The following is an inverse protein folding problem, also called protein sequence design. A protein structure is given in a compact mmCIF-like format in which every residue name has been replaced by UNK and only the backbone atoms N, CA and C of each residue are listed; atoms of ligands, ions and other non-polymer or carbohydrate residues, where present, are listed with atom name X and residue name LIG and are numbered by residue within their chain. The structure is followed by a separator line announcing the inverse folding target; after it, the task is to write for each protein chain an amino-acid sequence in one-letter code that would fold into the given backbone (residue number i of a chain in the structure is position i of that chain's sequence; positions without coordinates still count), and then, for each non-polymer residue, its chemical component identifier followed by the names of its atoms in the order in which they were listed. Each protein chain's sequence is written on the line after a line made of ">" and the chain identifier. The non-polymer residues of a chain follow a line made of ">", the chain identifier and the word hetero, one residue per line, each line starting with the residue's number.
data_IF_030621112052
#
_entry.id   IF_030621112052
#
_cell.length_a   1.000
_cell.length_b   1.000
_cell.length_c   1.000
_cell.angle_alpha   90.00
_cell.angle_beta   90.00
_cell.angle_gamma   90.00
#
_symmetry.space_group_name_H-M   'P 1'
#
loop_
_entity.id
_entity.type
_entity.pdbx_description
1 polymer ?
#
# COMPACT_ATOMS: atom_id res chain seq x y z
N UNK A 1 11.31 -0.96 -0.38
CA UNK A 1 10.87 -1.51 1.17
C UNK A 1 12.12 -1.21 2.52
N UNK A 2 13.19 -0.71 2.02
CA UNK A 2 14.60 -0.83 2.76
C UNK A 2 14.60 0.45 3.79
N UNK A 3 14.39 0.71 5.21
CA UNK A 3 14.02 1.65 6.09
C UNK A 3 15.54 2.39 5.47
N UNK A 4 16.48 1.79 5.35
CA UNK A 4 17.77 2.75 5.57
C UNK A 4 17.90 3.56 4.62
N UNK A 5 16.94 3.18 3.28
CA UNK A 5 16.64 3.73 1.68
C UNK A 5 15.99 5.09 1.53
N UNK A 6 15.39 5.14 3.03
CA UNK A 6 14.88 6.79 3.05
C UNK A 6 15.88 8.15 3.78
N UNK A 7 15.62 8.96 3.35
CA UNK A 7 16.33 10.51 4.02
C UNK A 7 15.81 10.70 5.08
N UNK A 8 15.25 10.07 5.78
CA UNK A 8 14.22 9.75 6.86
C UNK A 8 15.38 10.90 7.87
N UNK A 9 16.54 11.45 7.68
CA UNK A 9 17.08 12.80 8.47
C UNK A 9 16.30 14.40 7.70
N UNK A 10 16.41 13.87 6.87
CA UNK A 10 16.16 15.55 5.89
C UNK A 10 14.25 15.54 6.14
N UNK A 11 13.27 13.92 5.78
CA UNK A 11 12.02 14.60 6.33
C UNK A 11 11.56 14.73 7.88
N UNK A 12 12.75 14.12 8.99
CA UNK A 12 12.06 14.72 10.35
C UNK A 12 13.23 16.00 10.70
N UNK A 13 14.12 16.74 9.83
CA UNK A 13 14.46 18.14 9.63
C UNK A 13 12.85 19.17 9.48
N UNK A 14 12.66 18.50 8.38
CA UNK A 14 11.70 19.88 7.36
C UNK A 14 10.21 19.33 8.29
N UNK A 15 10.25 18.33 9.28
CA UNK A 15 8.82 18.23 10.42
C UNK A 15 9.23 18.57 11.01
N UNK A 16 10.25 19.16 12.05
CA UNK A 16 10.49 19.42 12.71
C UNK A 16 10.61 21.60 12.76
N UNK A 17 10.83 22.34 11.98
CA UNK A 17 10.52 22.91 11.21
C UNK A 17 9.05 23.60 10.50
N UNK A 18 8.44 22.62 10.04
CA UNK A 18 7.12 22.99 10.02
C UNK A 18 6.44 22.97 11.39
N UNK A 19 6.48 22.12 12.37
CA UNK A 19 6.07 22.18 13.83
C UNK A 19 6.83 23.49 14.56
N UNK A 20 7.69 24.36 14.34
CA UNK A 20 8.26 25.52 14.48
C UNK A 20 7.46 26.75 14.14
N UNK A 21 6.51 26.17 12.88
CA UNK A 21 5.51 27.34 12.09
C UNK A 21 6.79 28.08 10.88
N UNK A 22 7.60 27.29 10.38
CA UNK A 22 9.02 27.60 9.70
C UNK A 22 8.10 27.40 8.35
N UNK A 23 8.54 27.24 7.31
CA UNK A 23 8.71 26.82 5.88
C UNK A 23 9.54 26.51 5.67
N UNK A 24 9.26 25.25 4.92
CA UNK A 24 9.49 24.04 3.95
C UNK A 24 9.83 24.36 2.56
N UNK A 25 10.63 24.09 1.68
CA UNK A 25 10.58 23.25 -0.10
C UNK A 25 10.08 21.64 0.48
N UNK A 26 9.25 21.17 0.24
CA UNK A 26 9.56 20.05 -0.06
C UNK A 26 9.51 18.94 -1.17
N UNK A 27 10.74 18.34 -1.25
CA UNK A 27 11.15 17.66 -2.43
C UNK A 27 9.66 16.72 -3.22
N UNK A 28 9.74 16.35 -4.53
CA UNK A 28 8.92 15.68 -5.23
C UNK A 28 10.88 14.23 -5.47
N UNK A 29 9.86 13.58 -5.66
CA UNK A 29 10.51 12.12 -6.06
C UNK A 29 10.15 11.71 -7.30
N UNK A 30 11.23 11.94 -8.22
CA UNK A 30 11.04 11.50 -9.59
C UNK A 30 11.37 10.23 -10.40
N UNK A 31 9.90 9.98 -10.50
CA UNK A 31 10.39 8.09 -10.76
C UNK A 31 11.28 7.81 -11.89
N UNK A 32 11.65 8.55 -12.92
CA UNK A 32 12.04 8.89 -14.27
C UNK A 32 13.80 8.47 -13.63
N UNK A 33 13.83 9.65 -12.96
CA UNK A 33 15.54 10.01 -13.09
C UNK A 33 15.45 9.09 -11.12
N UNK A 34 15.27 8.58 -10.60
CA UNK A 34 15.12 8.04 -9.37
C UNK A 34 15.71 8.77 -8.64
N UNK A 35 15.81 10.18 -8.38
CA UNK A 35 16.26 11.36 -7.34
C UNK A 35 15.18 12.21 -6.54
N UNK A 36 15.48 12.81 -5.98
CA UNK A 36 14.86 13.72 -5.22
C UNK A 36 15.25 15.12 -6.22
N UNK A 37 14.15 15.56 -6.69
CA UNK A 37 14.10 16.80 -6.93
C UNK A 37 13.18 18.06 -5.86
N UNK A 38 13.58 19.50 -6.38
CA UNK A 38 13.05 20.79 -5.47
C UNK A 38 12.58 21.59 -6.37
N UNK A 39 11.15 21.59 -6.95
CA UNK A 39 10.05 22.24 -7.45
C UNK A 39 9.62 23.82 -7.09
N UNK A 40 10.58 24.13 -5.79
CA UNK A 40 9.72 25.11 -5.69
C UNK A 40 8.47 25.23 -4.90
N UNK A 41 8.48 24.22 -4.46
CA UNK A 41 7.10 23.60 -3.73
C UNK A 41 6.98 23.87 -2.10
N UNK A 42 6.74 24.89 -1.55
CA UNK A 42 6.86 25.35 -0.59
C UNK A 42 5.65 24.51 0.63
N UNK A 43 6.00 24.49 1.72
CA UNK A 43 4.83 24.02 2.54
C UNK A 43 5.31 24.87 3.78
N UNK A 44 3.31 25.58 4.92
CA UNK A 44 3.61 26.14 5.88
C UNK A 44 2.87 25.43 6.37
N UNK A 45 2.91 25.13 7.98
CA UNK A 45 1.51 24.90 9.03
C UNK A 45 1.14 26.41 9.74
N UNK A 46 -0.27 26.94 8.99
CA UNK A 46 -0.70 27.51 9.80
C UNK A 46 -1.74 27.02 10.96
N UNK A 47 -1.93 27.99 11.86
CA UNK A 47 -2.52 27.69 13.39
C UNK A 47 -4.00 26.68 13.36
N UNK A 48 -3.32 25.64 14.28
CA UNK A 48 -4.87 24.39 13.85
C UNK A 48 -4.91 23.65 12.85
N UNK A 49 -3.34 23.65 11.93
CA UNK A 49 -3.73 22.84 10.83
C UNK A 49 -2.90 21.12 11.16
N UNK A 50 -3.53 19.90 10.57
CA UNK A 50 -2.62 19.01 11.57
C UNK A 50 -1.70 18.25 9.46
N UNK A 51 -0.18 18.21 10.18
CA UNK A 51 0.20 17.49 8.91
C UNK A 51 0.28 15.82 8.99
N UNK A 52 -0.33 15.41 7.71
CA UNK A 52 -0.53 13.91 7.43
C UNK A 52 0.86 13.66 7.09
N UNK A 53 1.43 12.32 7.30
CA UNK A 53 2.73 11.83 6.79
C UNK A 53 2.23 10.28 6.50
N UNK A 54 1.70 10.40 5.20
CA UNK A 54 1.78 8.83 4.84
C UNK A 54 2.97 8.13 4.23
N UNK A 55 3.50 7.16 4.02
CA UNK A 55 4.29 6.29 4.06
C UNK A 55 4.45 4.82 4.52
N UNK A 56 5.13 3.73 3.50
CA UNK A 56 4.88 2.28 4.24
C UNK A 56 6.26 2.44 5.56
N UNK A 57 6.72 3.37 6.27
CA UNK A 57 7.84 3.68 7.20
C UNK A 57 6.99 4.58 8.08
N UNK A 58 5.94 4.85 8.47
CA UNK A 58 5.31 6.20 8.81
C UNK A 58 5.84 6.15 10.77
N UNK A 59 5.10 4.25 10.63
CA UNK A 59 5.34 4.08 12.19
C UNK A 59 6.53 4.11 12.50
N UNK A 60 7.36 4.21 12.14
CA UNK A 60 8.97 3.34 12.74
C UNK A 60 9.75 5.16 13.19
N UNK A 61 9.38 4.31 14.55
CA UNK A 61 9.93 5.42 15.51
C UNK A 61 10.84 6.31 15.14
N UNK A 62 12.27 5.90 14.35
CA UNK A 62 13.24 6.36 14.19
C UNK A 62 13.09 7.47 12.82
N UNK A 63 11.96 7.46 13.08
CA UNK A 63 11.40 8.67 11.62
C UNK A 63 11.05 10.35 12.13
N UNK A 64 10.25 9.34 13.29
CA UNK A 64 10.18 10.87 14.57
C UNK A 64 10.45 11.16 15.89
N UNK A 65 11.55 10.27 16.23
CA UNK A 65 12.35 10.12 17.24
C UNK A 65 12.36 11.72 17.95
N UNK A 66 12.46 12.75 17.45
CA UNK A 66 12.83 14.05 17.76
C UNK A 66 11.42 14.98 18.09
N UNK A 67 10.44 14.12 17.73
CA UNK A 67 9.51 15.20 17.80
C UNK A 67 8.31 14.87 19.17
N UNK A 68 7.69 15.72 19.86
CA UNK A 68 7.15 14.96 21.08
C UNK A 68 6.27 14.02 20.93
N UNK A 69 5.66 12.90 21.76
CA UNK A 69 4.81 11.92 21.55
C UNK A 69 3.43 12.57 21.59
N UNK A 70 3.26 13.39 22.49
CA UNK A 70 1.74 13.74 23.09
C UNK A 70 1.06 15.04 21.85
N UNK A 71 2.31 15.07 20.22
CA UNK A 71 1.40 15.54 18.96
C UNK A 71 1.67 14.57 18.34
N UNK A 72 1.60 13.47 18.56
CA UNK A 72 1.55 12.58 17.42
C UNK A 72 0.05 11.45 17.63
N UNK A 73 -0.51 11.13 16.56
CA UNK A 73 -1.76 10.37 16.48
C UNK A 73 -1.06 9.50 15.27
N UNK A 74 -1.21 8.42 15.42
CA UNK A 74 0.14 6.99 14.38
C UNK A 74 -1.50 5.94 14.39
N UNK A 75 -1.63 6.24 12.58
CA UNK A 75 -2.74 5.25 12.10
C UNK A 75 -1.97 3.85 11.29
N UNK A 76 -2.33 2.66 12.13
CA UNK A 76 -1.74 1.24 11.22
C UNK A 76 -3.04 0.64 10.38
N UNK A 77 -2.67 1.25 8.40
CA UNK A 77 -3.35 0.39 7.66
C UNK A 77 -3.59 -1.08 7.37
N UNK A 78 -4.39 -2.10 7.29
CA UNK A 78 -4.18 -3.18 7.30
C UNK A 78 -5.59 -3.56 6.35
N UNK A 79 -5.35 -4.84 5.57
CA UNK A 79 -6.77 -5.38 4.83
C UNK A 79 -7.13 -6.71 5.61
N UNK A 80 -7.19 -6.92 7.16
CA UNK A 80 -7.53 -8.25 7.75
C UNK A 80 -8.79 -8.83 7.33
N UNK A 81 -9.00 -9.49 6.56
CA UNK A 81 -10.66 -10.10 6.26
C UNK A 81 -10.51 -11.15 7.09
N UNK A 82 -12.17 -10.75 7.42
CA UNK A 82 -13.23 -11.34 8.01
C UNK A 82 -13.48 -12.77 7.80
N UNK A 83 -13.27 -12.97 6.55
CA UNK A 83 -14.84 -13.82 5.54
C UNK A 83 -13.27 -15.25 5.52
N UNK A 84 -14.21 -15.90 5.95
CA UNK A 84 -13.66 -17.67 5.77
C UNK A 84 -14.10 -17.92 4.23
N UNK A 85 -13.16 -18.82 3.78
CA UNK A 85 -13.50 -19.48 2.48
C UNK A 85 -14.69 -20.98 2.81
N UNK A 86 -14.26 -21.57 3.99
CA UNK A 86 -15.00 -22.60 4.61
C UNK A 86 -14.60 -22.44 6.24
N UNK A 87 -15.52 -23.42 6.66
CA UNK A 87 -15.72 -23.82 8.29
C UNK A 87 -14.18 -23.89 9.36
N UNK A 88 -13.43 -24.62 7.92
CA UNK A 88 -11.74 -24.53 7.94
C UNK A 88 -10.71 -23.65 7.67
N UNK A 89 -10.80 -23.06 6.81
CA UNK A 89 -10.10 -22.10 6.14
C UNK A 89 -10.76 -20.51 6.19
N UNK A 90 -9.40 -20.14 6.29
CA UNK A 90 -9.45 -18.40 6.89
C UNK A 90 -8.98 -17.73 5.12
N UNK A 91 -9.82 -16.72 4.88
CA UNK A 91 -8.70 -16.12 3.58
C UNK A 91 -7.47 -15.90 4.13
N UNK A 92 -6.21 -15.80 3.61
CA UNK A 92 -4.89 -15.03 3.55
C UNK A 92 -4.70 -13.74 3.79
N UNK A 93 -4.89 -12.68 4.61
CA UNK A 93 -4.52 -11.48 4.43
C UNK A 93 -3.39 -11.32 3.57
N UNK A 94 -2.45 -11.89 2.95
CA UNK A 94 -1.31 -11.84 1.77
C UNK A 94 -1.67 -12.26 1.10
N UNK A 95 -3.31 -12.36 0.28
CA UNK A 95 -3.47 -12.91 -1.11
C UNK A 95 -4.37 -12.02 -1.06
N UNK A 96 -4.86 -10.79 -0.23
CA UNK A 96 -5.79 -10.02 -0.84
C UNK A 96 -5.10 -9.15 -1.10
N UNK A 97 -3.92 -8.72 -0.64
CA UNK A 97 -2.69 -7.63 -0.39
C UNK A 97 -1.66 -7.86 -2.00
N UNK A 98 -1.87 -9.41 -2.43
CA UNK A 98 -1.19 -9.92 -3.20
C UNK A 98 -1.73 -9.77 -4.87
N UNK A 99 -3.03 -9.61 -4.73
CA UNK A 99 -4.06 -9.54 -5.50
C UNK A 99 -4.20 -7.77 -5.73
N UNK A 100 -4.69 -7.04 -4.84
CA UNK A 100 -4.40 -5.87 -4.66
C UNK A 100 -3.26 -5.26 -5.81
N UNK A 101 -2.00 -5.61 -5.33
CA UNK A 101 -0.98 -5.38 -6.00
C UNK A 101 -0.74 -6.01 -7.10
N UNK A 102 -0.56 -6.88 -7.84
CA UNK A 102 -1.07 -7.43 -9.27
C UNK A 102 -2.13 -6.60 -10.16
N UNK A 103 -3.17 -6.46 -9.78
CA UNK A 103 -4.13 -5.83 -10.34
C UNK A 103 -3.68 -3.87 -10.53
N UNK A 104 -3.21 -3.18 -9.35
CA UNK A 104 -2.70 -1.63 -9.49
C UNK A 104 -1.47 -1.72 -10.64
N UNK A 105 -0.49 -2.63 -10.09
CA UNK A 105 0.79 -2.35 -10.99
C UNK A 105 0.77 -2.61 -12.04
N UNK A 106 -0.04 -3.32 -12.66
CA UNK A 106 -0.77 -3.96 -14.02
C UNK A 106 -1.73 -2.61 -14.90
N UNK A 107 -2.20 -2.27 -14.11
CA UNK A 107 -2.95 -0.94 -14.86
C UNK A 107 -2.42 0.66 -14.76
N UNK A 108 -1.24 0.21 -13.56
CA UNK A 108 -0.18 1.54 -13.92
C UNK A 108 0.56 1.74 -14.98
N UNK A 109 0.74 0.19 -15.24
CA UNK A 109 1.95 -0.30 -16.50
C UNK A 109 2.96 -0.13 -15.59
N UNK A 110 2.86 -0.16 -14.55
CA UNK A 110 4.28 -0.33 -13.75
C UNK A 110 4.91 -2.14 -13.28
N UNK A 111 4.62 -3.21 -13.39
CA UNK A 111 4.93 -4.48 -13.42
C UNK A 111 3.86 -4.84 -13.88
N UNK A 112 4.42 -6.33 -14.93
CA UNK A 112 3.67 -7.47 -15.04
C UNK A 112 3.10 -8.54 -13.96
N UNK A 113 2.21 -9.36 -13.97
CA UNK A 113 1.73 -10.13 -13.05
C UNK A 113 2.82 -10.93 -12.08
N UNK A 114 3.78 -11.64 -13.76
CA UNK A 114 4.85 -12.13 -13.12
C UNK A 114 5.49 -11.60 -12.45
N UNK A 115 6.19 -10.44 -13.21
CA UNK A 115 7.11 -9.59 -12.29
C UNK A 115 6.90 -9.08 -10.78
N UNK A 116 5.53 -8.88 -10.26
CA UNK A 116 4.91 -8.44 -9.26
C UNK A 116 4.88 -9.84 -8.16
N UNK A 117 4.65 -11.45 -8.96
CA UNK A 117 5.26 -12.47 -8.24
C UNK A 117 6.19 -13.19 -7.39
N UNK A 118 7.03 -12.47 -8.49
CA UNK A 118 8.70 -12.85 -8.14
C UNK A 118 9.42 -12.10 -6.96
N UNK A 119 8.95 -10.81 -7.56
CA UNK A 119 9.13 -9.31 -5.93
C UNK A 119 8.40 -9.62 -5.02
N UNK A 120 7.23 -10.31 -4.91
CA UNK A 120 6.10 -10.61 -3.65
C UNK A 120 7.27 -11.35 -2.64
N UNK A 121 7.98 -12.01 -2.40
CA UNK A 121 8.56 -12.69 -1.45
C UNK A 121 9.90 -11.58 -0.47
N UNK A 122 10.43 -10.65 -1.34
CA UNK A 122 10.90 -9.50 -1.03
C UNK A 122 10.66 -8.45 -0.50
N UNK A 123 9.34 -8.28 -0.39
CA UNK A 123 8.03 -7.47 0.03
C UNK A 123 7.81 -7.77 1.05
N UNK A 124 7.68 -9.16 1.43
CA UNK A 124 7.07 -9.87 2.93
C UNK A 124 8.18 -9.54 3.93
N UNK A 125 9.30 -10.12 3.29
CA UNK A 125 10.12 -10.38 3.79
C UNK A 125 11.11 -8.41 4.78
N UNK A 126 10.51 -7.57 3.66
CA UNK A 126 10.77 -6.00 4.05
C UNK A 126 9.56 -5.54 5.25
N UNK A 127 7.90 -6.17 4.66
CA UNK A 127 7.00 -5.86 6.36
C UNK A 127 7.84 -6.59 7.21
N UNK A 128 8.11 -7.30 7.07
CA UNK A 128 8.71 -8.34 8.87
C UNK A 128 9.55 -7.44 9.35
N UNK A 129 10.79 -6.75 8.73
CA UNK A 129 11.87 -6.55 9.46
C UNK A 129 11.29 -4.60 9.94
N UNK A 130 10.50 -4.52 8.51
CA UNK A 130 10.48 -2.66 9.02
C UNK A 130 8.92 -1.99 9.12
N UNK A 131 8.13 -2.85 9.16
CA UNK A 131 6.96 -2.36 9.42
C UNK A 131 6.21 -3.18 10.53
N UNK A 132 5.83 -4.47 10.01
CA UNK A 132 5.10 -5.03 11.10
C UNK A 132 5.59 -5.09 12.81
N UNK A 133 6.97 -4.78 12.65
CA UNK A 133 7.60 -4.47 14.32
C UNK A 133 6.84 -3.73 15.00
N UNK A 134 6.45 -2.30 14.25
CA UNK A 134 5.66 -0.71 14.74
C UNK A 134 4.42 -0.98 14.51
N UNK A 135 3.60 -2.12 14.39
CA UNK A 135 2.22 -1.59 14.17
C UNK A 135 1.15 -1.95 15.30
N UNK A 136 1.80 -1.82 16.59
CA UNK A 136 1.30 -2.40 17.75
C UNK A 136 1.86 -0.95 18.34
N UNK A 137 2.36 -0.33 17.83
CA UNK A 137 2.63 1.48 18.11
C UNK A 137 1.36 2.26 17.56
N UNK A 138 1.03 1.66 16.78
CA UNK A 138 -0.66 2.55 16.24
C UNK A 138 -1.77 2.72 17.28
N UNK A 139 -1.79 4.00 17.73
CA UNK A 139 -3.23 4.38 18.32
C UNK A 139 -4.68 4.13 18.16
N UNK A 140 -4.49 4.07 16.47
CA UNK A 140 -5.84 3.11 15.84
C UNK A 140 -5.36 2.23 14.58
N UNK A 141 -6.32 1.58 14.63
CA UNK A 141 -6.04 0.47 13.48
C UNK A 141 -7.21 0.48 12.09
N UNK A 142 -6.94 0.93 11.09
CA UNK A 142 -7.81 0.99 9.70
C UNK A 142 -7.75 0.01 9.15
N UNK A 143 -8.51 -1.09 9.26
CA UNK A 143 -9.23 -2.51 8.12
C UNK A 143 -9.54 -1.52 6.84
N UNK A 144 -8.38 -1.83 5.95
CA UNK A 144 -8.68 -1.11 5.00
C UNK A 144 -9.87 -2.24 3.75
N UNK A 145 -9.49 -3.97 4.42
CA UNK A 145 -10.67 -4.93 3.25
C UNK A 145 -11.67 -4.69 3.04
N UNK A 146 -12.70 -4.68 1.76
CA UNK A 146 -14.06 -4.94 1.67
C UNK A 146 -14.58 -6.11 1.67
N UNK A 147 -15.89 -6.62 1.78
CA UNK A 147 -16.69 -8.02 1.88
C UNK A 147 -16.73 -8.71 0.47
N UNK A 148 -16.77 -8.01 -0.76
CA UNK A 148 -16.82 -8.21 -2.26
C UNK A 148 -15.96 -7.69 -3.16
N UNK A 149 -14.62 -7.66 -2.02
CA UNK A 149 -13.57 -7.57 -2.92
C UNK A 149 -12.82 -8.04 -3.91
N UNK A 150 -12.86 -9.48 -3.59
CA UNK A 150 -12.51 -10.64 -4.18
C UNK A 150 -13.13 -10.86 -5.62
N UNK A 151 -14.53 -10.79 -5.40
CA UNK A 151 -16.08 -10.70 -6.19
C UNK A 151 -15.65 -9.90 -7.32
N UNK A 152 -15.30 -8.51 -7.16
CA UNK A 152 -14.79 -7.37 -7.73
C UNK A 152 -13.56 -7.84 -8.71
N UNK A 153 -11.91 -7.58 -7.83
CA UNK A 153 -11.19 -7.72 -8.42
C UNK A 153 -11.06 -9.37 -9.45
N UNK A 154 -11.73 -10.54 -8.81
CA UNK A 154 -11.67 -11.45 -10.11
C UNK A 154 -11.84 -11.09 -11.50
N UNK A 155 -12.96 -10.35 -12.14
CA UNK A 155 -12.94 -10.29 -12.97
C UNK A 155 -11.53 -9.01 -14.11
N UNK A 156 -10.71 -8.68 -13.03
CA UNK A 156 -9.72 -7.89 -13.74
C UNK A 156 -8.18 -8.66 -13.43
N UNK A 157 -8.09 -9.14 -12.23
CA UNK A 157 -7.44 -10.05 -11.84
C UNK A 157 -6.78 -10.92 -12.66
N UNK A 158 -8.13 -11.78 -12.73
CA UNK A 158 -7.97 -13.16 -14.00
C UNK A 158 -7.15 -13.14 -15.41
N UNK A 159 -7.78 -11.60 -16.33
CA UNK A 159 -7.36 -11.41 -17.33
C UNK A 159 -5.94 -11.45 -17.05
N UNK A 160 -5.44 -10.82 -15.93
CA UNK A 160 -3.79 -10.20 -15.69
C UNK A 160 -2.77 -11.59 -15.76
N UNK A 161 -3.43 -12.47 -14.70
CA UNK A 161 -3.38 -13.38 -13.97
C UNK A 161 -2.61 -14.85 -15.31
N UNK A 162 -3.62 -14.61 -16.27
CA UNK A 162 -3.55 -15.45 -17.40
C UNK A 162 -2.81 -15.19 -18.17
N UNK A 163 -2.01 -13.94 -18.18
CA UNK A 163 -0.93 -13.76 -18.88
C UNK A 163 0.28 -14.65 -18.50
N UNK A 164 0.60 -14.72 -17.42
CA UNK A 164 1.62 -15.32 -16.89
C UNK A 164 1.93 -16.88 -17.52
N UNK A 165 3.11 -16.86 -18.34
CA UNK A 165 3.50 -18.67 -18.99
C UNK A 165 3.57 -19.57 -18.12
N UNK A 166 3.08 -20.50 -18.84
CA UNK A 166 3.10 -21.96 -17.75
C UNK A 166 4.59 -22.59 -17.73
N UNK A 167 5.74 -22.09 -18.69
CA UNK A 167 7.46 -22.59 -18.66
C UNK A 167 7.92 -21.22 -17.19
N UNK A 168 7.05 -20.92 -16.69
CA UNK A 168 8.02 -19.67 -15.56
C UNK A 168 7.63 -20.34 -14.38
N UNK A 169 8.67 -20.06 -13.31
CA UNK A 169 8.10 -20.13 -11.94
C UNK A 169 6.90 -19.76 -11.10
N UNK A 170 7.22 -18.40 -11.25
CA UNK A 170 5.56 -17.87 -10.91
C UNK A 170 4.62 -18.19 -11.92
N UNK A 171 4.41 -18.89 -12.23
CA UNK A 171 3.16 -19.64 -12.84
C UNK A 171 2.41 -20.66 -11.63
N UNK A 172 3.11 -21.20 -10.86
CA UNK A 172 2.75 -22.27 -9.78
C UNK A 172 1.66 -21.27 -8.63
N UNK A 173 2.30 -20.10 -8.74
CA UNK A 173 1.64 -18.71 -7.35
C UNK A 173 0.08 -18.34 -8.49
N UNK A 174 0.67 -17.89 -9.82
CA UNK A 174 -0.57 -17.32 -10.72
C UNK A 174 -1.78 -18.04 -10.66
N UNK A 175 -1.58 -19.30 -10.85
CA UNK A 175 -2.25 -20.87 -11.17
C UNK A 175 -3.44 -21.09 -10.12
N UNK A 176 -2.17 -21.18 -8.16
CA UNK A 176 -3.00 -20.66 -7.25
C UNK A 176 -3.38 -19.67 -7.04
N UNK A 177 -3.63 -18.81 -7.02
CA UNK A 177 -4.85 -17.17 -7.17
C UNK A 177 -5.31 -17.55 -8.08
N UNK A 178 -5.64 -18.13 -9.16
CA UNK A 178 -6.49 -18.30 -10.09
C UNK A 178 -7.40 -18.98 -9.74
N UNK A 179 -7.17 -20.37 -8.92
CA UNK A 179 -7.88 -21.10 -8.29
C UNK A 179 -8.47 -20.96 -7.16
N UNK A 180 -8.27 -19.94 -6.64
CA UNK A 180 -8.23 -19.34 -5.46
C UNK A 180 -10.06 -18.09 -5.78
N UNK A 181 -9.20 -17.72 -6.61
CA UNK A 181 -10.39 -16.65 -7.24
C UNK A 181 -11.77 -17.60 -7.76
N UNK A 182 -11.69 -18.21 -8.22
CA UNK A 182 -12.93 -19.23 -8.56
C UNK A 182 -13.66 -19.94 -7.51
N UNK A 183 -13.44 -19.77 -6.68
CA UNK A 183 -14.42 -19.60 -5.35
C UNK A 183 -15.74 -18.23 -5.18
N UNK A 184 -15.10 -17.40 -6.17
CA UNK A 184 -16.10 -16.24 -5.88
C UNK A 184 -16.84 -16.21 -7.21
N UNK A 185 -17.68 -15.64 -7.07
CA UNK A 185 -18.91 -15.41 -8.27
C UNK A 185 -18.30 -14.06 -8.45
N UNK A 186 -17.97 -13.92 -9.90
CA UNK A 186 -17.17 -12.43 -10.31
C UNK A 186 -18.53 -11.07 -10.14
N UNK A 187 -18.60 -10.28 -10.04
CA UNK A 187 -19.33 -8.99 -9.86
C UNK A 187 -18.76 -8.32 -10.90
N UNK A 188 -19.64 -7.13 -11.26
CA UNK A 188 -19.36 -5.95 -11.88
C UNK A 188 -18.84 -4.70 -11.09
N UNK A 189 -17.51 -4.49 -11.65
CA UNK A 189 -17.10 -3.25 -11.33
C UNK A 189 -18.25 -1.59 -11.15
N UNK A 190 -18.91 -1.75 -12.17
CA UNK A 190 -20.18 -0.64 -12.48
C UNK A 190 -20.28 -0.12 -11.11
N UNK A 191 -20.56 -1.34 -10.12
CA UNK A 191 -21.76 -0.77 -9.01
C UNK A 191 -20.60 -0.29 -7.96
N UNK A 192 -19.42 -0.38 -8.12
CA UNK A 192 -17.98 0.05 -7.32
C UNK A 192 -18.70 2.02 -7.22
N UNK A 193 -19.11 2.23 -6.33
CA UNK A 193 -19.08 3.79 -5.94
C UNK A 193 -17.30 4.33 -6.59
N UNK A 194 -17.29 5.65 -7.22
CA UNK A 194 -16.43 6.10 -7.68
C UNK A 194 -15.46 6.92 -6.27
N UNK A 195 -15.97 7.06 -5.02
CA UNK A 195 -15.18 7.08 -3.70
C UNK A 195 -15.36 6.34 -2.44
N UNK A 196 -15.33 4.89 -3.36
CA UNK A 196 -14.54 3.56 -3.07
C UNK A 196 -13.22 3.52 -2.79
N UNK A 197 -12.40 3.08 -1.85
CA UNK A 197 -10.64 2.45 -2.17
C UNK A 197 -10.49 1.68 -3.44
N UNK A 198 -11.45 0.60 -3.07
CA UNK A 198 -11.37 -0.64 -4.74
C UNK A 198 -10.99 0.63 -5.81
N UNK A 199 -11.26 1.70 -5.92
CA UNK A 199 -10.95 2.07 -6.72
C UNK A 199 -9.48 2.82 -7.47
N UNK A 200 -8.85 2.78 -6.31
CA UNK A 200 -7.13 2.54 -6.05
C UNK A 200 -6.75 2.03 -6.93
N UNK A 201 -7.21 0.53 -6.99
CA UNK A 201 -6.52 -0.46 -7.31
C UNK A 201 -7.51 -0.70 -8.81
N UNK A 202 -8.72 -0.51 -9.29
CA UNK A 202 -9.14 -1.03 -10.60
C UNK A 202 -9.66 0.31 -11.32
N UNK A 203 -9.19 1.27 -10.62
CA UNK A 203 -9.82 2.82 -11.70
C UNK A 203 -10.63 2.97 -11.67
N UNK A 204 -11.16 4.23 -11.94
CA UNK A 204 -12.16 4.88 -11.97
C UNK A 204 -12.55 5.97 -10.49
N UNK A 205 -11.26 6.30 -10.34
CA UNK A 205 -11.46 6.95 -8.64
C UNK A 205 -11.89 8.27 -9.37
N UNK A 206 -12.97 9.07 -8.40
CA UNK A 206 -13.17 10.64 -8.69
C UNK A 206 -11.89 12.03 -7.92
N UNK A 207 -11.27 10.92 -7.18
CA UNK A 207 -10.05 11.64 -6.54
C UNK A 207 -8.26 11.59 -7.28
#
# INVERSE_FOLDING_TARGET
>A
DNFETVDHKYLQSDMLKLLNGETVEVPEYNFVTGLREFNGRKLHLEEGSILIVEGIHALNPRLTDRIDESTKYRIFINTITSIALDDHNCIPTSDNRLLRRIVRDYNLGSFTARETISHWPNVRRAEVKWIYPFQEDADAMFNSSYLLEFAVLHSHAEKILRTVPKDCKEYSEAHRLLKFLSYFTPISDKDVPSTSLMRGFIGGSSF
#
